data_IF_487065999496
#
_entry.id   IF_487065999496
#
_cell.length_a   1.000
_cell.length_b   1.000
_cell.length_c   1.000
_cell.angle_alpha   90.00
_cell.angle_beta   90.00
_cell.angle_gamma   90.00
#
_symmetry.space_group_name_H-M   'P 1'
#
loop_
_entity.id
_entity.type
_entity.pdbx_description
1 polymer ?
#
# COMPACT_ATOMS: atom_id res chain seq x y z
N UNK A 1 17.57 17.49 23.29
CA UNK A 1 16.32 18.31 22.62
C UNK A 1 15.36 17.83 21.50
N UNK A 2 14.55 17.01 22.05
CA UNK A 2 13.69 16.09 20.73
C UNK A 2 13.28 16.90 20.05
N UNK A 3 13.66 16.50 18.43
CA UNK A 3 13.88 16.91 17.28
C UNK A 3 12.22 17.15 16.37
N UNK A 4 11.71 17.71 17.30
CA UNK A 4 10.03 18.20 17.52
C UNK A 4 9.47 18.84 15.98
N UNK A 5 10.66 19.73 15.20
CA UNK A 5 9.96 20.18 14.15
C UNK A 5 9.97 19.09 12.95
N UNK A 6 11.14 18.05 12.87
CA UNK A 6 11.67 17.00 12.38
C UNK A 6 10.67 16.60 12.08
N UNK A 7 9.80 15.97 13.85
CA UNK A 7 8.61 15.04 13.53
C UNK A 7 7.13 15.00 12.99
N UNK A 8 6.89 16.39 13.46
CA UNK A 8 6.01 17.24 12.93
C UNK A 8 5.63 17.31 11.38
N UNK A 9 7.02 17.55 10.57
CA UNK A 9 7.20 17.35 9.78
C UNK A 9 6.82 16.19 8.71
N UNK A 10 7.56 14.86 9.24
CA UNK A 10 7.56 13.62 9.15
C UNK A 10 5.75 13.39 9.39
N UNK A 11 5.49 13.04 9.88
CA UNK A 11 3.84 13.42 10.68
C UNK A 11 3.15 13.30 9.68
N UNK A 12 2.92 14.92 8.95
CA UNK A 12 2.70 15.48 8.58
C UNK A 12 2.70 14.78 6.81
N UNK A 13 3.56 14.77 6.50
CA UNK A 13 4.40 13.82 4.90
C UNK A 13 3.87 12.93 4.79
N UNK A 14 4.41 11.92 6.26
CA UNK A 14 3.28 10.30 6.37
C UNK A 14 1.89 10.54 6.16
N UNK A 15 1.40 11.66 6.84
CA UNK A 15 -0.29 10.60 6.78
C UNK A 15 -0.80 11.49 5.21
N UNK A 16 -0.09 12.53 4.45
CA UNK A 16 -0.78 12.91 3.05
C UNK A 16 -0.26 11.54 2.26
N UNK A 17 1.01 10.68 2.13
CA UNK A 17 1.03 9.63 1.81
C UNK A 17 0.52 8.41 2.49
N UNK A 18 -0.15 8.29 3.16
CA UNK A 18 -1.13 7.28 3.42
C UNK A 18 -2.79 7.77 3.03
N UNK A 19 -3.05 9.11 2.56
CA UNK A 19 -4.60 9.13 1.92
C UNK A 19 -3.81 8.78 0.81
N UNK A 20 -3.02 9.42 -0.26
CA UNK A 20 -3.00 8.72 -1.57
C UNK A 20 -2.64 7.31 -1.81
N UNK A 21 -2.28 6.18 -1.15
CA UNK A 21 -1.71 4.99 -1.16
C UNK A 21 -3.27 4.45 -0.73
N UNK A 22 -3.96 4.66 0.37
CA UNK A 22 -5.30 4.37 0.44
C UNK A 22 -6.21 4.45 -1.04
N UNK A 23 -5.98 5.45 -1.65
CA UNK A 23 -7.03 5.41 -2.99
C UNK A 23 -6.21 5.02 -4.29
N UNK A 24 -4.81 4.82 -3.82
CA UNK A 24 -4.27 4.14 -5.02
C UNK A 24 -4.29 2.60 -5.03
N UNK A 25 -4.36 2.01 -3.40
CA UNK A 25 -4.91 0.80 -3.16
C UNK A 25 -6.08 0.34 -3.45
N UNK A 26 -7.29 1.09 -3.03
CA UNK A 26 -8.44 1.15 -3.29
C UNK A 26 -8.71 1.22 -4.69
N UNK A 27 -8.31 1.78 -5.57
CA UNK A 27 -8.61 1.31 -7.24
C UNK A 27 -8.03 0.61 -7.50
N UNK A 28 -7.11 0.04 -7.32
CA UNK A 28 -6.50 -0.98 -7.87
C UNK A 28 -7.45 -2.43 -7.18
N UNK A 29 -7.55 -2.42 -6.28
CA UNK A 29 -8.63 -3.08 -5.75
C UNK A 29 -10.10 -3.20 -6.33
N UNK A 30 -10.61 -2.62 -6.85
CA UNK A 30 -11.66 -1.76 -7.80
C UNK A 30 -11.32 -2.56 -8.49
N UNK A 31 -10.52 -2.09 -9.79
CA UNK A 31 -9.71 -2.61 -11.26
C UNK A 31 -9.75 -4.11 -11.05
N UNK A 32 -8.86 -4.59 -10.37
CA UNK A 32 -8.57 -6.45 -10.20
C UNK A 32 -9.88 -7.07 -9.36
N UNK A 33 -10.69 -6.34 -8.56
CA UNK A 33 -11.09 -7.24 -7.30
C UNK A 33 -13.25 -7.09 -8.24
N UNK A 34 -13.37 -6.15 -9.04
CA UNK A 34 -14.67 -6.49 -9.59
C UNK A 34 -15.16 -7.09 -10.41
N UNK A 35 -13.87 -7.29 -11.60
CA UNK A 35 -13.78 -8.54 -12.85
C UNK A 35 -13.64 -9.91 -12.12
N UNK A 36 -12.64 -10.06 -10.61
CA UNK A 36 -13.25 -11.26 -9.87
C UNK A 36 -14.27 -11.49 -9.63
N UNK A 37 -14.78 -10.80 -8.69
CA UNK A 37 -16.36 -10.71 -8.57
C UNK A 37 -17.46 -11.35 -9.02
N UNK A 38 -17.28 -10.39 -10.39
CA UNK A 38 -18.26 -10.86 -11.43
C UNK A 38 -17.76 -12.02 -12.22
N UNK A 39 -16.20 -12.83 -12.01
CA UNK A 39 -16.03 -13.93 -12.83
C UNK A 39 -16.62 -15.29 -11.58
N UNK A 40 -16.06 -14.71 -10.58
CA UNK A 40 -16.58 -15.74 -9.12
C UNK A 40 -18.28 -16.08 -9.34
N UNK A 41 -18.88 -15.00 -9.23
CA UNK A 41 -20.39 -15.17 -9.18
C UNK A 41 -20.76 -15.35 -10.25
N UNK A 42 -20.62 -15.38 -11.49
CA UNK A 42 -20.74 -15.92 -12.55
C UNK A 42 -20.39 -17.76 -13.21
N UNK A 43 -19.26 -17.78 -12.24
CA UNK A 43 -19.14 -19.37 -12.56
C UNK A 43 -19.28 -20.01 -11.36
N UNK A 44 -20.03 -19.39 -10.19
CA UNK A 44 -20.35 -20.02 -9.40
C UNK A 44 -21.79 -20.55 -9.53
N UNK A 45 -22.50 -19.57 -10.12
CA UNK A 45 -23.83 -19.80 -10.61
C UNK A 45 -23.95 -20.76 -11.87
N UNK A 46 -23.02 -21.17 -12.57
CA UNK A 46 -22.66 -22.10 -13.48
C UNK A 46 -22.44 -23.55 -12.80
N UNK A 47 -21.79 -23.36 -12.38
CA UNK A 47 -20.37 -24.93 -12.06
C UNK A 47 -20.68 -25.22 -10.59
N UNK A 48 -20.88 -25.83 -9.77
CA UNK A 48 -21.16 -25.84 -8.24
C UNK A 48 -20.09 -27.40 -8.26
N UNK A 49 -19.02 -27.28 -9.05
CA UNK A 49 -18.32 -28.56 -8.78
C UNK A 49 -16.62 -28.69 -8.23
N UNK A 50 -16.29 -29.79 -7.62
CA UNK A 50 -14.81 -29.25 -6.92
C UNK A 50 -13.38 -28.96 -7.76
N UNK A 51 -14.00 -28.40 -9.14
CA UNK A 51 -12.80 -28.34 -10.25
C UNK A 51 -12.91 -26.30 -9.89
N UNK A 52 -13.94 -26.23 -9.49
CA UNK A 52 -14.24 -24.80 -9.87
C UNK A 52 -13.16 -24.01 -8.65
N UNK A 53 -13.31 -24.61 -7.25
CA UNK A 53 -12.83 -24.49 -6.15
C UNK A 53 -11.41 -24.44 -6.14
N UNK A 54 -10.75 -25.75 -6.79
CA UNK A 54 -9.31 -25.57 -7.55
C UNK A 54 -8.63 -24.20 -7.97
N UNK A 55 -9.84 -24.17 -9.04
CA UNK A 55 -9.32 -22.72 -10.22
C UNK A 55 -9.45 -21.50 -8.99
N UNK A 56 -10.56 -21.14 -8.35
CA UNK A 56 -10.59 -20.25 -7.09
C UNK A 56 -9.12 -20.36 -6.27
N UNK A 57 -8.81 -21.02 -6.03
CA UNK A 57 -7.78 -21.55 -4.93
C UNK A 57 -6.39 -21.00 -5.51
N UNK A 58 -6.00 -21.70 -7.33
CA UNK A 58 -4.76 -20.82 -7.79
C UNK A 58 -5.14 -19.42 -8.63
N UNK A 59 -6.23 -18.77 -8.54
CA UNK A 59 -6.41 -17.79 -8.66
C UNK A 59 -6.02 -16.92 -7.47
N UNK A 60 -6.66 -17.37 -6.16
CA UNK A 60 -6.68 -16.28 -4.99
C UNK A 60 -4.87 -16.87 -4.72
N UNK A 61 -3.85 -17.57 -4.99
CA UNK A 61 -2.38 -17.86 -4.85
C UNK A 61 -1.62 -17.38 -5.65
N UNK A 62 -2.28 -16.73 -6.83
CA UNK A 62 -1.93 -15.48 -7.80
C UNK A 62 -1.63 -14.17 -7.77
N UNK A 63 -3.18 -13.69 -7.08
CA UNK A 63 -3.53 -12.83 -6.27
C UNK A 63 -2.12 -12.39 -4.76
N UNK A 64 -2.11 -13.24 -4.35
CA UNK A 64 -0.99 -13.20 -3.11
C UNK A 64 0.14 -12.63 -3.34
N UNK A 65 1.06 -12.99 -4.20
CA UNK A 65 2.29 -12.13 -5.17
C UNK A 65 1.94 -10.71 -4.98
N UNK A 66 0.83 -10.13 -5.92
CA UNK A 66 0.91 -8.89 -6.34
C UNK A 66 0.61 -8.30 -5.02
N UNK A 67 -0.32 -8.81 -3.94
CA UNK A 67 -0.68 -8.01 -2.83
C UNK A 67 0.49 -8.04 -1.75
N UNK A 68 1.24 -9.09 -1.50
CA UNK A 68 2.56 -8.80 -0.82
C UNK A 68 3.74 -7.39 -1.19
N UNK A 69 3.95 -8.12 -2.62
CA UNK A 69 4.56 -6.65 -3.21
C UNK A 69 4.06 -5.43 -2.95
N UNK A 70 2.90 -4.91 -2.30
CA UNK A 70 1.97 -3.76 -2.56
C UNK A 70 2.14 -3.46 -1.31
N UNK A 71 1.82 -4.79 -0.39
CA UNK A 71 2.20 -4.09 1.31
C UNK A 71 3.49 -3.99 1.56
N UNK A 72 4.49 -4.90 0.57
CA UNK A 72 6.10 -4.03 0.74
C UNK A 72 6.57 -2.66 0.80
N UNK A 73 5.74 -2.18 -0.54
CA UNK A 73 6.47 -1.29 -1.23
C UNK A 73 5.27 0.02 -0.34
N UNK A 74 4.18 -0.24 0.26
CA UNK A 74 3.46 0.28 1.56
C UNK A 74 4.50 0.73 2.29
N UNK A 75 4.95 -0.29 3.06
CA UNK A 75 5.81 0.03 4.06
C UNK A 75 7.09 1.10 3.81
N UNK A 76 7.71 0.37 2.88
CA UNK A 76 8.59 1.57 2.05
C UNK A 76 8.39 3.21 1.53
N UNK A 77 7.04 3.09 1.22
CA UNK A 77 6.75 5.02 0.79
C UNK A 77 6.19 5.32 2.45
N UNK A 78 5.68 4.58 3.30
CA UNK A 78 5.66 5.28 4.44
C UNK A 78 6.72 5.37 5.67
N UNK A 79 7.74 4.57 5.37
CA UNK A 79 8.52 4.90 6.75
C UNK A 79 10.02 5.23 6.13
N UNK A 80 10.16 4.93 4.84
CA UNK A 80 11.14 5.11 4.12
C UNK A 80 11.31 6.69 3.58
N UNK A 81 10.19 6.77 2.74
CA UNK A 81 9.94 8.04 1.88
C UNK A 81 10.19 8.86 2.64
N UNK A 82 9.26 9.50 3.67
CA UNK A 82 8.53 10.66 4.42
C UNK A 82 10.21 10.94 4.93
N UNK A 83 10.84 9.86 6.13
CA UNK A 83 11.77 9.79 6.56
C UNK A 83 13.03 10.76 5.81
N UNK A 84 13.53 9.94 4.75
CA UNK A 84 14.35 10.47 3.67
C UNK A 84 13.86 12.35 3.20
N UNK A 85 12.45 12.42 2.51
CA UNK A 85 12.64 13.80 1.85
C UNK A 85 12.26 14.82 3.25
N UNK A 86 11.99 14.26 4.74
CA UNK A 86 12.14 15.12 5.87
C UNK A 86 13.77 15.32 6.69
N UNK A 87 14.31 14.58 6.42
CA UNK A 87 15.78 15.03 6.49
C UNK A 87 16.21 15.77 5.34
N UNK A 88 15.90 15.59 4.30
CA UNK A 88 16.46 16.17 2.74
C UNK A 88 16.06 17.86 3.31
N UNK A 89 14.93 17.91 3.40
CA UNK A 89 14.35 19.27 3.52
C UNK A 89 14.71 20.00 4.81
N UNK A 90 15.51 19.19 5.87
CA UNK A 90 15.91 20.17 7.26
C UNK A 90 17.80 19.95 7.34
N UNK A 91 18.23 19.56 6.15
CA UNK A 91 19.30 19.84 5.97
C UNK A 91 20.27 21.02 6.07
N UNK A 92 19.08 21.88 5.66
CA UNK A 92 19.88 23.07 5.81
C UNK A 92 19.52 24.09 6.36
N UNK A 93 19.08 23.14 7.98
CA UNK A 93 18.48 23.80 9.21
C UNK A 93 19.80 24.24 9.67
N UNK A 94 19.80 25.42 10.81
CA UNK A 94 20.73 25.86 11.49
C UNK A 94 20.58 24.83 12.90
N UNK A 95 18.94 23.80 13.19
CA UNK A 95 18.66 23.52 14.55
C UNK A 95 19.43 22.20 14.21
N UNK A 96 20.07 21.62 13.26
CA UNK A 96 19.88 20.36 13.10
C UNK A 96 21.72 19.93 12.86
N UNK A 97 22.54 21.27 12.91
CA UNK A 97 23.87 21.46 12.39
C UNK A 97 24.47 21.40 14.24
N UNK A 98 23.89 21.65 15.27
CA UNK A 98 24.75 21.38 16.08
C UNK A 98 24.35 20.53 17.13
N UNK A 99 24.54 19.33 16.43
CA UNK A 99 24.64 17.99 17.20
C UNK A 99 26.32 17.00 15.92
#
# INVERSE_FOLDING_TARGET
MTDRPLEIAEMGLRTKFRVIWKFLSGYILILIGAPVLEWAFAGFVGFPFPGSWATAGRFAAALFGPLQILGGLQLFLFVYLPYKIARKQNAGSPDLRRR
#
